data_IF_373491670921
#
_entry.id   IF_373491670921
#
_cell.length_a   1.000
_cell.length_b   1.000
_cell.length_c   1.000
_cell.angle_alpha   90.00
_cell.angle_beta   90.00
_cell.angle_gamma   90.00
#
_symmetry.space_group_name_H-M   'P 1'
#
loop_
_entity.id
_entity.type
_entity.pdbx_description
1 polymer ?
#
# COMPACT_ATOMS: atom_id res chain seq x y z
N UNK A 1 14.27 4.45 -72.43
CA UNK A 1 13.50 5.06 -71.10
C UNK A 1 14.03 5.93 -70.52
N UNK A 2 13.58 7.91 -70.45
CA UNK A 2 14.60 9.14 -70.14
C UNK A 2 14.62 8.57 -68.60
N UNK A 3 15.47 9.76 -67.93
CA UNK A 3 16.61 9.38 -67.01
C UNK A 3 15.33 10.41 -66.02
N UNK A 4 14.85 10.79 -66.83
CA UNK A 4 13.43 11.76 -65.57
C UNK A 4 12.40 10.59 -65.38
N UNK A 5 11.98 10.11 -66.13
CA UNK A 5 11.07 8.75 -65.92
C UNK A 5 11.36 8.10 -65.17
N UNK A 6 12.88 7.55 -64.67
CA UNK A 6 13.20 6.82 -63.84
C UNK A 6 12.91 7.51 -62.41
N UNK A 7 13.90 8.45 -62.38
CA UNK A 7 13.56 9.54 -60.99
C UNK A 7 11.82 9.69 -60.53
N UNK A 8 11.31 9.90 -61.19
CA UNK A 8 9.42 10.19 -60.78
C UNK A 8 9.00 8.66 -60.43
N UNK A 9 9.52 7.89 -61.34
CA UNK A 9 9.02 6.25 -60.10
C UNK A 9 9.70 6.18 -59.29
N UNK A 10 11.11 6.44 -58.67
CA UNK A 10 11.46 6.50 -57.52
C UNK A 10 10.92 7.16 -56.77
N UNK A 11 10.28 8.47 -56.76
CA UNK A 11 10.30 9.33 -55.97
C UNK A 11 8.79 8.80 -55.49
N UNK A 12 8.05 8.64 -55.85
CA UNK A 12 7.00 8.05 -56.14
C UNK A 12 6.34 6.40 -55.28
N UNK A 13 7.87 5.82 -55.39
CA UNK A 13 7.65 4.62 -54.41
C UNK A 13 8.43 5.05 -52.94
N UNK A 14 9.26 6.12 -53.26
CA UNK A 14 9.72 6.59 -51.95
C UNK A 14 8.49 7.28 -50.88
N UNK A 15 7.78 7.96 -51.79
CA UNK A 15 6.69 8.79 -51.16
C UNK A 15 5.65 7.72 -51.19
N UNK A 16 5.04 6.62 -51.36
CA UNK A 16 4.39 5.76 -50.99
C UNK A 16 4.99 4.94 -49.91
N UNK A 17 6.34 5.06 -49.60
CA UNK A 17 6.49 3.94 -48.92
C UNK A 17 6.79 4.44 -47.12
N UNK A 18 7.19 6.45 -47.44
CA UNK A 18 7.15 7.22 -46.51
C UNK A 18 5.36 7.47 -45.92
N UNK A 19 4.63 6.88 -46.96
CA UNK A 19 3.25 7.29 -46.67
C UNK A 19 2.97 6.08 -45.57
N UNK A 20 3.50 4.83 -46.00
CA UNK A 20 2.65 3.29 -45.28
C UNK A 20 3.52 3.38 -43.97
N UNK A 21 5.13 3.83 -44.09
CA UNK A 21 5.91 4.17 -42.64
C UNK A 21 5.33 5.05 -41.61
N UNK A 22 4.25 6.38 -42.40
CA UNK A 22 3.58 7.04 -41.27
C UNK A 22 2.62 6.35 -40.65
N UNK A 23 1.96 5.64 -41.70
CA UNK A 23 0.37 5.04 -40.93
C UNK A 23 1.52 3.88 -39.93
N UNK A 24 1.82 3.45 -40.33
CA UNK A 24 2.47 1.79 -38.95
C UNK A 24 2.64 2.65 -38.15
N UNK A 25 3.88 4.03 -38.39
CA UNK A 25 3.74 4.72 -36.68
C UNK A 25 2.66 5.21 -36.10
N UNK A 26 1.91 5.76 -36.27
CA UNK A 26 0.64 6.12 -36.10
C UNK A 26 -0.39 5.00 -35.35
N UNK A 27 -0.63 3.88 -36.12
CA UNK A 27 -0.96 2.73 -35.48
C UNK A 27 -0.09 1.89 -34.05
N UNK A 28 1.12 2.08 -34.44
CA UNK A 28 1.97 1.65 -33.39
C UNK A 28 1.75 2.45 -32.15
N UNK A 29 1.79 3.97 -32.35
CA UNK A 29 1.68 4.75 -31.41
C UNK A 29 0.33 4.50 -30.60
N UNK A 30 -0.93 4.32 -31.87
CA UNK A 30 -2.25 4.69 -30.89
C UNK A 30 -2.44 3.07 -29.97
N UNK A 31 -1.41 2.02 -30.33
CA UNK A 31 -1.81 0.64 -29.84
C UNK A 31 -0.89 1.01 -28.41
N UNK A 32 -0.01 1.93 -28.63
CA UNK A 32 1.22 2.05 -27.17
C UNK A 32 0.49 2.85 -26.34
N UNK A 33 -1.00 3.67 -26.85
CA UNK A 33 -1.19 4.29 -25.40
C UNK A 33 -2.67 3.61 -25.19
N UNK A 34 -3.47 2.30 -25.91
CA UNK A 34 -4.22 1.65 -25.60
C UNK A 34 -3.74 0.64 -24.16
N UNK A 35 -2.70 0.63 -24.16
CA UNK A 35 -1.60 -0.73 -23.70
C UNK A 35 -1.38 0.33 -22.39
N UNK A 36 -0.86 1.65 -22.12
CA UNK A 36 -0.85 2.37 -21.34
C UNK A 36 -1.97 2.40 -20.31
N UNK A 37 -2.94 2.96 -21.23
CA UNK A 37 -4.56 3.37 -20.00
C UNK A 37 -4.67 1.87 -19.74
N UNK A 38 -4.61 0.77 -20.15
CA UNK A 38 -4.86 -0.45 -20.11
C UNK A 38 -3.86 -0.75 -18.59
N UNK A 39 -2.62 -0.48 -19.20
CA UNK A 39 -1.82 -0.75 -17.59
C UNK A 39 -2.08 0.01 -15.88
N UNK A 40 -2.60 1.44 -16.71
CA UNK A 40 -2.90 2.39 -15.65
C UNK A 40 -4.32 1.81 -14.88
N UNK A 41 -5.19 1.72 -16.00
CA UNK A 41 -6.46 0.93 -14.73
C UNK A 41 -6.41 -0.45 -14.33
N UNK A 42 -5.20 -1.18 -14.65
CA UNK A 42 -4.67 -2.42 -13.96
C UNK A 42 -4.13 -2.05 -12.80
N UNK A 43 -3.02 -0.97 -12.40
CA UNK A 43 -2.28 -0.50 -11.29
C UNK A 43 -3.32 0.22 -10.44
N UNK A 44 -4.83 0.65 -10.73
CA UNK A 44 -5.30 1.26 -9.93
C UNK A 44 -6.00 0.05 -9.56
N UNK A 45 -6.67 -1.08 -10.01
CA UNK A 45 -6.84 -1.99 -9.26
C UNK A 45 -6.34 -2.56 -8.28
N UNK A 46 -4.93 -3.01 -8.40
CA UNK A 46 -3.99 -3.55 -7.83
C UNK A 46 -3.62 -2.65 -6.35
N UNK A 47 -3.78 -1.19 -6.59
CA UNK A 47 -3.16 -0.35 -5.61
C UNK A 47 -3.95 -0.29 -4.09
N UNK A 48 -5.49 -0.88 -4.70
CA UNK A 48 -6.05 -0.68 -3.05
C UNK A 48 -6.74 -2.59 -2.73
N UNK A 49 -6.68 -3.13 -1.43
CA UNK A 49 -7.14 -3.70 -0.78
C UNK A 49 -9.24 -3.76 -0.76
N UNK A 50 -9.23 -4.33 -1.48
CA UNK A 50 -10.79 -4.49 -1.58
C UNK A 50 -11.95 -4.57 -0.36
N UNK A 51 -11.27 -5.31 0.42
CA UNK A 51 -11.92 -5.40 1.81
C UNK A 51 -11.73 -4.53 2.40
N UNK A 52 -10.59 -3.42 2.53
CA UNK A 52 -10.72 -2.68 3.80
C UNK A 52 -10.92 -1.36 2.91
N UNK A 53 -10.38 -1.13 1.65
CA UNK A 53 -10.45 0.17 0.77
C UNK A 53 -9.27 0.62 1.71
N UNK A 54 -8.38 0.09 2.01
CA UNK A 54 -7.03 0.44 1.92
C UNK A 54 -5.76 0.65 1.13
N UNK A 55 -4.57 1.45 1.08
CA UNK A 55 -3.73 0.67 -0.06
C UNK A 55 -3.26 -0.79 0.03
N UNK A 56 -3.06 -1.33 -0.88
CA UNK A 56 -2.86 -2.69 -1.07
C UNK A 56 -1.02 -2.94 -0.25
N UNK A 57 -0.80 -3.97 -0.06
CA UNK A 57 0.43 -4.28 -0.14
C UNK A 57 1.85 -4.31 -1.32
N UNK A 58 0.93 -4.17 -2.62
CA UNK A 58 1.63 -4.11 -3.96
C UNK A 58 2.05 -2.73 -3.76
N UNK A 59 0.73 -1.34 -3.14
CA UNK A 59 0.94 -0.42 -3.54
C UNK A 59 2.24 0.40 -2.59
N UNK A 60 1.83 -0.48 -1.52
CA UNK A 60 3.22 -0.10 0.04
C UNK A 60 4.37 -0.52 -0.37
N UNK A 61 4.73 -1.70 -0.83
CA UNK A 61 6.19 -1.56 -1.30
C UNK A 61 6.21 -1.00 -2.52
N UNK A 62 5.87 -0.47 -4.04
CA UNK A 62 6.06 0.18 -4.41
C UNK A 62 6.60 1.66 -3.46
N UNK A 63 5.62 2.29 -2.64
CA UNK A 63 5.53 3.61 -1.63
C UNK A 63 6.83 3.54 -1.00
N UNK A 64 6.95 2.39 -0.74
CA UNK A 64 8.63 2.48 0.44
C UNK A 64 9.03 2.24 -0.45
N UNK A 65 9.68 1.82 -1.43
CA UNK A 65 10.88 1.63 -2.54
C UNK A 65 11.06 3.17 -2.38
N UNK A 66 10.26 3.96 -3.32
CA UNK A 66 10.15 5.51 -3.43
C UNK A 66 10.61 6.33 -2.75
N UNK A 67 10.08 6.44 -1.12
CA UNK A 67 10.34 7.14 0.27
C UNK A 67 11.59 6.68 0.25
N UNK A 68 12.43 5.84 0.49
CA UNK A 68 13.31 5.39 1.47
C UNK A 68 14.25 5.90 0.13
N UNK A 69 14.31 5.95 -0.90
CA UNK A 69 15.25 6.47 -1.59
C UNK A 69 15.15 8.06 -1.94
N UNK A 70 13.94 8.81 -1.97
CA UNK A 70 14.16 10.01 -2.07
C UNK A 70 14.64 11.36 -1.42
N UNK A 71 15.57 12.11 -1.87
CA UNK A 71 16.07 13.41 -1.57
C UNK A 71 15.07 13.70 -0.21
N UNK A 72 14.38 14.33 -0.65
CA UNK A 72 12.96 15.16 -0.39
C UNK A 72 12.69 14.36 1.20
N UNK A 73 13.06 13.30 1.54
CA UNK A 73 12.81 12.32 2.92
C UNK A 73 14.10 12.60 3.58
N UNK A 74 13.49 13.04 4.90
CA UNK A 74 14.63 13.74 6.05
C UNK A 74 14.12 12.54 7.33
N UNK A 75 13.09 12.11 7.10
CA UNK A 75 13.21 10.79 7.95
C UNK A 75 12.08 10.48 7.28
N UNK A 76 12.05 8.82 8.57
CA UNK A 76 10.79 7.84 7.53
C UNK A 76 10.89 6.71 8.71
N UNK A 77 9.39 7.01 9.15
CA UNK A 77 9.37 5.85 10.48
C UNK A 77 8.49 4.72 9.44
N UNK A 78 8.51 3.46 9.98
CA UNK A 78 7.72 2.73 9.57
C UNK A 78 6.94 1.90 10.52
N UNK A 79 5.68 1.36 10.32
CA UNK A 79 4.95 0.72 11.55
C UNK A 79 3.97 0.38 11.00
N UNK A 80 4.38 -1.30 11.48
CA UNK A 80 3.36 -2.60 11.31
C UNK A 80 2.67 -3.02 12.64
N UNK A 81 1.25 -2.88 12.48
CA UNK A 81 0.31 -3.22 13.22
C UNK A 81 -0.39 -4.86 12.95
N UNK A 82 -0.62 -5.61 13.82
CA UNK A 82 -1.14 -6.92 13.61
C UNK A 82 -1.83 -6.91 14.96
N UNK A 83 -3.41 -7.63 14.40
CA UNK A 83 -4.28 -7.35 15.29
C UNK A 83 -4.44 -8.53 16.18
N UNK A 84 -4.14 -8.34 17.23
CA UNK A 84 -4.03 -9.31 18.12
C UNK A 84 -5.12 -10.90 18.30
N UNK A 85 -4.44 -12.20 18.46
CA UNK A 85 -5.52 -13.13 18.41
C UNK A 85 -6.60 -13.09 17.30
N UNK A 86 -6.54 -12.83 16.41
CA UNK A 86 -7.50 -12.62 14.97
C UNK A 86 -7.99 -13.82 14.79
N UNK A 87 -7.44 -15.08 14.89
CA UNK A 87 -7.24 -16.69 14.13
C UNK A 87 -8.28 -17.68 14.81
N UNK A 88 -8.25 -17.34 16.65
CA UNK A 88 -9.38 -17.04 17.89
C UNK A 88 -10.71 -16.30 17.26
N UNK A 89 -10.56 -15.21 17.15
CA UNK A 89 -11.77 -14.46 16.73
C UNK A 89 -12.77 -15.17 15.51
N UNK A 90 -11.45 -15.54 14.39
CA UNK A 90 -12.07 -16.09 13.27
C UNK A 90 -12.95 -17.36 13.64
N UNK A 91 -12.65 -18.13 14.56
CA UNK A 91 -12.83 -19.50 14.97
C UNK A 91 -14.30 -19.55 15.77
N UNK A 92 -14.25 -18.49 16.67
CA UNK A 92 -15.35 -18.43 17.45
C UNK A 92 -16.41 -17.77 16.56
N UNK A 93 -16.08 -16.56 16.16
CA UNK A 93 -17.18 -15.75 15.22
C UNK A 93 -17.42 -16.03 13.45
N UNK A 94 -16.83 -16.56 12.93
CA UNK A 94 -16.60 -16.83 11.44
C UNK A 94 -15.44 -15.77 10.69
N UNK A 95 -15.29 -15.99 9.77
CA UNK A 95 -14.83 -15.24 8.60
C UNK A 95 -15.24 -14.06 8.40
N UNK A 96 -16.88 -14.20 8.46
CA UNK A 96 -17.55 -12.73 7.56
C UNK A 96 -17.38 -12.02 8.63
N UNK A 97 -17.36 -12.07 10.37
CA UNK A 97 -17.36 -11.36 11.26
C UNK A 97 -15.42 -11.04 11.50
N UNK A 98 -14.98 -11.59 11.02
CA UNK A 98 -13.30 -11.74 10.96
C UNK A 98 -13.34 -10.40 9.69
N UNK A 99 -13.51 -10.29 8.54
CA UNK A 99 -13.36 -9.36 7.92
C UNK A 99 -14.26 -8.17 7.90
N UNK A 100 -15.64 -8.47 8.39
CA UNK A 100 -17.04 -6.84 9.36
C UNK A 100 -15.35 -6.09 9.60
N UNK A 101 -14.75 -6.64 10.99
CA UNK A 101 -13.60 -6.49 11.76
C UNK A 101 -12.64 -5.84 10.88
N UNK A 102 -12.00 -6.30 9.93
CA UNK A 102 -10.71 -5.47 9.45
C UNK A 102 -11.23 -4.24 8.57
N UNK A 103 -12.49 -4.25 8.04
CA UNK A 103 -13.16 -3.02 7.57
C UNK A 103 -13.29 -1.88 8.28
N UNK A 104 -13.87 -2.82 9.96
CA UNK A 104 -13.82 -1.46 10.91
C UNK A 104 -12.49 -1.16 11.62
N UNK A 105 -11.75 -1.70 11.52
CA UNK A 105 -10.84 -1.20 11.72
C UNK A 105 -10.16 -0.57 11.46
N UNK A 106 -9.31 -0.69 9.40
CA UNK A 106 -9.15 -0.19 8.72
C UNK A 106 -9.14 1.57 8.63
N UNK A 107 -10.98 1.37 8.82
CA UNK A 107 -11.93 2.60 8.59
C UNK A 107 -11.50 3.48 10.03
N UNK A 108 -11.01 3.07 10.84
CA UNK A 108 -10.52 3.76 12.34
C UNK A 108 -9.50 3.90 12.24
N UNK A 109 -8.47 3.53 11.79
CA UNK A 109 -7.20 3.87 11.30
C UNK A 109 -6.81 4.81 10.39
N UNK A 110 -7.70 5.07 9.51
CA UNK A 110 -7.71 6.22 8.55
C UNK A 110 -8.60 7.17 9.28
N UNK A 111 -9.45 7.15 10.53
CA UNK A 111 -9.62 8.53 10.84
C UNK A 111 -8.96 9.14 11.66
N UNK A 112 -8.16 7.65 12.41
CA UNK A 112 -7.32 8.26 13.41
C UNK A 112 -5.63 8.98 13.02
N UNK A 113 -5.39 8.59 12.21
CA UNK A 113 -4.12 8.89 11.44
C UNK A 113 -4.25 10.01 10.11
N UNK A 114 -5.25 9.95 9.88
CA UNK A 114 -5.75 10.90 8.57
C UNK A 114 -4.39 10.77 7.31
N UNK A 115 -4.18 12.00 7.15
CA UNK A 115 -3.02 12.27 5.69
C UNK A 115 -2.11 11.85 6.38
N UNK A 116 -1.86 11.99 7.94
CA UNK A 116 -0.23 12.18 7.98
C UNK A 116 0.67 10.65 8.25
N UNK A 117 0.27 9.30 7.81
CA UNK A 117 0.89 8.46 7.28
C UNK A 117 0.24 8.22 5.79
N UNK A 118 1.23 7.16 5.17
CA UNK A 118 0.31 6.45 4.21
C UNK A 118 0.16 4.95 4.91
N UNK A 119 -0.90 4.69 4.79
CA UNK A 119 -1.71 3.33 5.10
C UNK A 119 -2.01 2.29 4.31
N UNK A 120 -1.32 1.17 4.44
CA UNK A 120 -1.94 -0.41 3.83
C UNK A 120 -2.27 -1.35 4.56
N UNK A 121 -3.13 -2.40 3.89
CA UNK A 121 -2.99 -3.86 4.30
C UNK A 121 -2.25 -4.60 3.52
N UNK A 122 -1.08 -4.82 4.94
CA UNK A 122 0.05 -5.62 4.54
C UNK A 122 -0.06 -6.92 4.60
N UNK A 123 -0.98 -7.59 5.34
CA UNK A 123 -1.52 -9.11 5.08
C UNK A 123 -2.59 -9.09 5.92
N UNK A 124 -3.24 -10.75 5.66
CA UNK A 124 -4.47 -11.37 6.16
C UNK A 124 -4.95 -10.39 7.28
N UNK A 125 -4.14 -10.19 8.66
CA UNK A 125 -4.83 -9.39 9.59
C UNK A 125 -3.69 -8.36 9.98
N UNK A 126 -2.68 -7.81 9.35
CA UNK A 126 -2.05 -6.85 9.54
C UNK A 126 -2.05 -5.46 8.76
N UNK A 127 -1.67 -4.37 9.22
CA UNK A 127 -1.75 -3.50 8.57
C UNK A 127 -0.07 -2.46 8.58
N UNK A 128 0.06 -1.52 7.97
CA UNK A 128 1.27 -0.88 7.66
C UNK A 128 1.18 0.61 7.18
N UNK A 129 1.62 1.15 8.22
CA UNK A 129 1.82 2.94 8.47
C UNK A 129 3.41 3.53 7.99
N UNK A 130 3.51 4.45 7.04
CA UNK A 130 4.72 4.96 6.66
C UNK A 130 4.23 6.26 7.30
N UNK A 131 5.51 7.02 7.86
CA UNK A 131 5.55 8.42 8.13
C UNK A 131 6.95 9.00 7.57
N UNK A 132 6.75 10.31 6.64
CA UNK A 132 7.53 10.82 6.24
C UNK A 132 7.38 12.16 6.87
N UNK A 133 8.83 12.47 7.22
CA UNK A 133 9.27 13.75 7.75
C UNK A 133 8.81 14.03 9.06
N UNK A 134 8.69 13.51 9.97
CA UNK A 134 7.89 13.40 11.54
C UNK A 134 8.93 12.98 12.12
N UNK A 135 8.91 13.04 13.47
CA UNK A 135 10.00 12.84 14.96
C UNK A 135 9.49 11.40 15.55
N UNK A 136 10.45 10.70 15.74
CA UNK A 136 9.93 9.74 16.21
C UNK A 136 9.16 9.75 17.80
N UNK A 137 9.31 10.93 18.54
CA UNK A 137 8.17 10.88 19.17
C UNK A 137 6.82 11.23 19.03
N UNK A 138 6.59 12.23 18.28
CA UNK A 138 4.92 12.11 17.53
C UNK A 138 4.84 11.01 16.52
N UNK A 139 5.51 10.09 16.00
CA UNK A 139 5.28 9.05 15.44
C UNK A 139 4.32 8.36 16.58
N UNK A 140 5.28 8.03 17.52
CA UNK A 140 5.03 7.06 18.76
C UNK A 140 4.00 7.96 19.16
N UNK A 141 3.71 9.09 19.71
CA UNK A 141 2.06 9.65 20.32
C UNK A 141 1.05 9.07 19.11
N UNK A 142 1.01 9.53 17.85
CA UNK A 142 0.07 9.51 17.09
C UNK A 142 0.18 7.08 16.74
N UNK A 143 0.90 6.32 16.97
CA UNK A 143 0.36 5.18 16.86
C UNK A 143 0.07 4.63 18.10
N UNK A 144 0.17 5.46 19.16
CA UNK A 144 -0.47 5.04 20.73
C UNK A 144 -1.84 5.38 20.31
N UNK A 145 -2.08 6.83 19.77
CA UNK A 145 -3.64 7.28 19.99
C UNK A 145 -4.42 6.46 18.93
N UNK A 146 -3.63 5.71 17.62
CA UNK A 146 -4.29 4.36 17.19
C UNK A 146 -4.73 3.12 17.61
N UNK A 147 -3.56 2.86 18.43
CA UNK A 147 -4.08 1.85 19.40
C UNK A 147 -4.71 1.70 20.61
N UNK A 148 -4.96 3.00 21.12
CA UNK A 148 -6.16 3.28 21.90
C UNK A 148 -7.45 3.03 21.17
N UNK A 149 -7.58 4.01 20.00
CA UNK A 149 -9.17 3.73 19.45
C UNK A 149 -9.04 2.32 19.10
N UNK A 150 -8.35 1.50 18.55
CA UNK A 150 -9.19 0.40 18.35
C UNK A 150 -9.35 -0.48 19.93
N UNK A 151 -8.70 -0.17 20.94
CA UNK A 151 -8.96 -1.07 22.38
C UNK A 151 -10.50 -0.90 22.63
N UNK A 152 -10.80 0.89 22.41
CA UNK A 152 -12.02 1.56 23.02
C UNK A 152 -12.80 1.40 21.86
N UNK A 153 -12.83 0.70 20.61
CA UNK A 153 -13.63 0.02 19.97
C UNK A 153 -14.38 -0.92 20.54
N UNK A 154 -16.08 -0.28 20.76
CA UNK A 154 -16.98 -1.27 21.22
C UNK A 154 -17.85 -2.01 19.97
N UNK A 155 -17.18 -3.26 19.85
CA UNK A 155 -17.91 -3.66 18.48
C UNK A 155 -18.59 -4.35 18.92
N UNK A 156 -20.47 -4.60 18.05
CA UNK A 156 -21.55 -5.57 18.56
C UNK A 156 -21.72 -5.69 17.20
N UNK A 157 -21.82 -7.17 17.54
CA UNK A 157 -22.90 -8.22 16.40
C UNK A 157 -23.84 -8.28 16.08
N UNK A 158 -24.20 -7.60 14.62
CA UNK A 158 -25.62 -6.69 14.56
C UNK A 158 -26.37 -7.85 14.76
N UNK A 159 -26.59 -9.09 14.20
CA UNK A 159 -27.26 -9.80 14.32
C UNK A 159 -27.79 -10.71 15.89
N UNK A 160 -27.11 -10.48 16.91
CA UNK A 160 -27.34 -11.02 17.99
C UNK A 160 -27.27 -10.20 18.52
N UNK A 161 -26.88 -8.25 18.88
CA UNK A 161 -26.38 -7.46 19.48
C UNK A 161 -25.19 -8.22 20.41
N UNK A 162 -24.61 -9.55 20.98
CA UNK A 162 -23.64 -9.76 21.26
C UNK A 162 -22.40 -8.65 21.30
N UNK A 163 -22.07 -8.32 22.09
CA UNK A 163 -20.59 -7.68 22.41
C UNK A 163 -19.30 -8.71 22.09
N UNK A 164 -18.43 -8.72 20.81
CA UNK A 164 -16.99 -9.31 20.52
C UNK A 164 -15.84 -9.20 21.34
N UNK A 165 -16.10 -8.33 22.57
CA UNK A 165 -15.14 -7.83 23.39
C UNK A 165 -13.77 -6.81 23.07
N UNK A 166 -13.09 -6.67 23.61
CA UNK A 166 -11.99 -6.17 23.23
C UNK A 166 -11.54 -6.57 22.48
N UNK A 167 -11.06 -5.64 21.00
CA UNK A 167 -10.42 -6.18 19.94
C UNK A 167 -9.02 -5.21 20.35
N UNK A 168 -7.30 -6.15 20.41
CA UNK A 168 -6.27 -4.88 20.93
C UNK A 168 -5.58 -5.91 18.77
N UNK A 169 -4.36 -4.59 19.40
CA UNK A 169 -3.08 -4.91 18.28
C UNK A 169 -2.06 -4.49 18.68
N UNK A 170 -1.02 -5.18 18.20
CA UNK A 170 0.39 -5.24 18.70
C UNK A 170 0.45 -4.51 17.54
N UNK A 171 1.84 -3.44 17.90
CA UNK A 171 2.96 -2.43 16.79
C UNK A 171 4.24 -2.67 17.23
N UNK A 172 4.70 -2.49 15.83
CA UNK A 172 6.45 -2.84 16.12
C UNK A 172 6.35 -1.08 14.93
N UNK A 173 7.04 -0.14 15.69
CA UNK A 173 8.13 0.43 14.90
C UNK A 173 9.43 0.52 14.58
N UNK A 174 9.79 0.54 13.43
CA UNK A 174 11.07 0.89 12.86
C UNK A 174 11.23 2.85 12.49
N UNK A 175 12.43 3.57 12.76
CA UNK A 175 12.83 4.57 12.28
C UNK A 175 13.97 4.21 11.02
N UNK A 176 13.90 4.55 9.53
CA UNK A 176 14.55 4.52 8.81
C UNK A 176 16.43 4.90 9.25
N UNK A 177 17.66 4.33 8.67
CA UNK A 177 18.56 4.92 9.26
C UNK A 177 19.11 4.84 7.83
N UNK A 178 20.22 5.83 7.60
CA UNK A 178 21.08 6.33 6.60
C UNK A 178 21.42 5.04 5.85
N UNK A 179 21.00 5.04 4.83
CA UNK A 179 21.47 4.24 3.66
C UNK A 179 20.85 2.50 3.60
N UNK A 180 19.40 2.55 4.66
CA UNK A 180 19.09 1.64 4.96
C UNK A 180 18.19 0.80 4.07
N UNK A 181 18.15 -0.48 3.41
CA UNK A 181 17.14 -1.29 2.63
C UNK A 181 15.95 -0.94 3.02
N UNK A 182 14.94 -1.29 2.65
CA UNK A 182 13.53 -1.70 2.57
C UNK A 182 13.04 -2.45 3.36
N UNK A 183 14.21 -3.79 3.15
CA UNK A 183 13.93 -4.88 3.50
C UNK A 183 14.48 -4.73 5.00
N UNK A 184 15.49 -4.20 5.34
CA UNK A 184 16.29 -4.21 6.50
C UNK A 184 15.48 -3.23 7.47
N UNK A 185 14.91 -2.22 7.05
CA UNK A 185 13.47 -1.37 7.65
C UNK A 185 12.19 -2.20 8.10
N UNK A 186 11.91 -2.63 7.28
CA UNK A 186 11.07 -4.14 7.44
C UNK A 186 10.78 -4.46 8.11
N UNK A 187 11.63 -5.70 8.31
CA UNK A 187 12.30 -6.97 9.31
C UNK A 187 12.15 -5.91 10.88
N UNK A 188 13.52 -5.36 10.95
CA UNK A 188 12.90 -4.69 12.09
C UNK A 188 11.28 -4.54 12.50
N UNK A 189 10.88 -3.54 11.85
CA UNK A 189 9.61 -3.13 12.27
C UNK A 189 8.41 -4.80 12.62
N UNK A 190 8.79 -5.72 11.93
CA UNK A 190 7.93 -7.32 12.13
C UNK A 190 8.90 -7.48 13.41
N UNK A 191 9.91 -7.42 13.53
CA UNK A 191 10.45 -7.86 14.86
C UNK A 191 10.50 -7.07 15.75
N UNK A 192 10.47 -6.11 16.29
CA UNK A 192 9.41 -5.28 17.10
C UNK A 192 7.95 -5.23 17.30
N UNK A 193 7.42 -5.49 16.13
CA UNK A 193 5.92 -6.69 16.75
C UNK A 193 5.93 -7.57 17.01
N UNK A 194 6.90 -8.67 16.81
CA UNK A 194 6.92 -9.69 17.08
C UNK A 194 7.12 -9.64 19.01
N UNK A 195 8.46 -8.85 19.09
CA UNK A 195 8.56 -8.31 20.41
C UNK A 195 7.21 -7.88 21.30
N UNK A 196 6.29 -6.97 20.72
CA UNK A 196 4.91 -6.35 21.34
C UNK A 196 4.03 -7.41 21.65
N UNK A 197 3.68 -8.19 20.67
CA UNK A 197 3.26 -9.76 20.88
C UNK A 197 3.63 -10.66 22.37
N UNK A 198 5.07 -10.98 22.09
CA UNK A 198 5.77 -11.89 23.27
C UNK A 198 5.67 -10.96 24.45
N UNK A 199 6.11 -9.61 24.87
CA UNK A 199 5.48 -8.91 26.25
C UNK A 199 4.32 -8.73 26.18
N UNK A 200 3.26 -9.13 26.01
CA UNK A 200 1.88 -9.35 26.22
C UNK A 200 0.67 -8.80 25.49
N UNK A 201 1.02 -8.14 24.29
CA UNK A 201 0.18 -7.66 23.06
C UNK A 201 0.07 -6.41 23.52
N UNK A 202 -0.80 -6.01 22.80
CA UNK A 202 -1.99 -4.28 22.99
C UNK A 202 -0.68 -3.75 23.31
N UNK A 203 0.65 -3.66 22.59
CA UNK A 203 1.53 -2.70 22.90
C UNK A 203 2.50 -1.93 21.72
N UNK A 204 3.05 -0.95 21.68
CA UNK A 204 3.92 -0.83 20.94
C UNK A 204 5.47 -1.02 21.31
N UNK A 205 6.12 -1.50 20.29
CA UNK A 205 7.70 -1.62 20.17
C UNK A 205 8.91 -0.85 19.36
N UNK A 206 9.18 -0.01 19.83
CA UNK A 206 10.44 0.98 18.80
C UNK A 206 11.77 0.14 19.01
N UNK A 207 12.38 -0.21 17.87
CA UNK A 207 13.53 -0.83 16.77
C UNK A 207 14.16 0.33 16.48
#
# INVERSE_FOLDING_TARGET
ASIAGKLKKEVMTLSVSQYVFMDTLNEAQTHINELKEKIASLQQLVAYDQLTGLHSRFAYDEFLKKAIHADTTESLSLVIADIDQFSLLNENFGFHVGDAILRYLAQKMKQTLGNDAFLARFSGKSFVFVFLNRSPEWVMQRVEKARQAIIYSKILLRSTKQEIGSITASFGIAHASEKESEASLQSRAEEATLLSKHQGRNRITQL
#
